data_IF_265719050477
#
_entry.id   IF_265719050477
#
_cell.length_a   1.000
_cell.length_b   1.000
_cell.length_c   1.000
_cell.angle_alpha   90.00
_cell.angle_beta   90.00
_cell.angle_gamma   90.00
#
_symmetry.space_group_name_H-M   'P 1'
#
loop_
_entity.id
_entity.type
_entity.pdbx_description
1 polymer ?
#
# COMPACT_ATOMS: atom_id res chain seq x y z
N UNK A 1 11.98 -13.83 16.63
CA UNK A 1 11.05 -12.55 16.39
C UNK A 1 9.89 -12.56 15.08
N UNK A 2 8.75 -12.59 15.69
CA UNK A 2 7.68 -13.16 15.07
C UNK A 2 6.60 -11.58 14.14
N UNK A 3 6.58 -11.89 12.81
CA UNK A 3 5.61 -10.59 12.25
C UNK A 3 4.30 -11.06 12.23
N UNK A 4 3.64 -12.31 12.74
CA UNK A 4 2.52 -12.78 12.06
C UNK A 4 1.60 -11.71 12.61
N UNK A 5 1.23 -10.81 13.73
CA UNK A 5 0.23 -10.28 14.03
C UNK A 5 0.53 -8.71 13.36
N UNK A 6 1.49 -8.61 12.65
CA UNK A 6 1.67 -6.98 12.05
C UNK A 6 0.89 -7.07 11.03
N UNK A 7 0.44 -6.16 10.84
CA UNK A 7 -0.14 -5.70 9.41
C UNK A 7 0.48 -4.45 9.41
N UNK A 8 0.68 -3.77 7.85
CA UNK A 8 0.87 -2.66 6.99
C UNK A 8 -0.09 -1.98 6.21
N UNK A 9 -0.18 -0.49 6.17
CA UNK A 9 -0.88 0.04 5.31
C UNK A 9 -0.21 1.05 4.75
N UNK A 10 -0.10 1.45 3.32
CA UNK A 10 0.79 1.96 2.73
C UNK A 10 -0.12 2.88 1.51
N UNK A 11 -0.32 4.26 1.87
CA UNK A 11 -0.79 5.04 1.18
C UNK A 11 0.00 5.60 -0.11
N UNK A 12 -0.91 5.77 -1.06
CA UNK A 12 0.32 6.39 -2.10
C UNK A 12 -1.31 7.66 -2.60
N UNK A 13 -0.54 8.53 -2.02
CA UNK A 13 -1.44 9.59 -2.91
C UNK A 13 -1.06 10.38 -3.49
N UNK A 14 -2.19 10.86 -4.27
CA UNK A 14 -1.52 12.17 -5.77
C UNK A 14 -2.62 13.02 -4.98
N UNK A 15 -2.44 14.44 -5.66
CA UNK A 15 -3.26 15.58 -5.76
C UNK A 15 -4.50 15.60 -5.26
N UNK A 16 -5.21 14.39 -6.44
CA UNK A 16 -6.81 14.49 -6.28
C UNK A 16 -7.39 13.00 -5.63
N UNK A 17 -6.38 12.19 -5.34
CA UNK A 17 -6.58 10.81 -4.82
C UNK A 17 -5.97 10.46 -4.03
N UNK A 18 -6.15 9.12 -3.34
CA UNK A 18 -5.69 8.50 -2.31
C UNK A 18 -6.01 6.86 -3.17
N UNK A 19 -4.97 6.23 -2.75
CA UNK A 19 -5.05 4.89 -2.89
C UNK A 19 -4.60 3.89 -1.76
N UNK A 20 -4.97 2.71 -1.45
CA UNK A 20 -4.40 2.25 0.03
C UNK A 20 -4.32 0.96 0.03
N UNK A 21 -2.63 0.43 0.13
CA UNK A 21 -2.27 -1.19 0.04
C UNK A 21 -2.14 -1.72 1.68
N UNK A 22 -3.29 -2.11 2.14
CA UNK A 22 -3.10 -3.46 2.58
C UNK A 22 -2.76 -4.84 2.56
N UNK A 23 -1.66 -5.18 4.04
CA UNK A 23 -1.60 -6.38 3.58
C UNK A 23 -1.99 -7.29 5.33
N UNK A 24 -2.44 -7.96 5.13
CA UNK A 24 -3.10 -9.35 5.37
C UNK A 24 -2.68 -10.55 5.67
N UNK A 25 -2.92 -11.99 6.17
CA UNK A 25 -2.76 -12.57 6.33
C UNK A 25 -2.76 -13.59 4.91
N UNK A 26 -3.28 -12.90 3.93
CA UNK A 26 -3.99 -13.41 2.63
C UNK A 26 -2.69 -13.31 1.36
N UNK A 27 -2.21 -11.94 1.94
CA UNK A 27 -1.43 -11.14 0.74
C UNK A 27 -1.56 -9.77 0.99
N UNK A 28 -1.87 -8.87 -0.02
CA UNK A 28 -2.34 -7.53 -0.73
C UNK A 28 -3.41 -7.32 -0.73
N UNK A 29 -4.36 -6.00 -0.10
CA UNK A 29 -5.38 -5.68 -0.85
C UNK A 29 -5.35 -4.39 -1.30
N UNK A 30 -5.55 -4.08 -2.51
CA UNK A 30 -5.50 -2.61 -2.65
C UNK A 30 -6.87 -2.11 -2.89
N UNK A 31 -6.99 -0.85 -2.13
CA UNK A 31 -8.80 -0.52 -2.08
C UNK A 31 -8.23 0.64 -2.85
N UNK A 32 -8.68 0.84 -3.96
CA UNK A 32 -8.63 1.96 -4.45
C UNK A 32 -9.25 3.76 -3.98
N UNK A 33 -9.36 4.17 -4.96
CA UNK A 33 -9.50 5.62 -4.46
C UNK A 33 -11.31 5.86 -4.45
N UNK A 34 -12.02 4.83 -5.13
CA UNK A 34 -13.49 4.81 -5.44
C UNK A 34 -14.40 4.16 -4.16
N UNK A 35 -12.58 3.20 -3.30
CA UNK A 35 -13.43 1.98 -2.67
C UNK A 35 -13.63 0.88 -3.21
N UNK A 36 -12.85 0.86 -4.40
CA UNK A 36 -13.04 -0.89 -5.47
C UNK A 36 -11.78 -1.81 -4.36
N UNK A 37 -11.91 -2.49 -3.77
CA UNK A 37 -11.00 -3.72 -3.70
C UNK A 37 -10.42 -4.51 -4.52
N UNK A 38 -9.18 -4.86 -4.82
CA UNK A 38 -8.49 -5.97 -5.48
C UNK A 38 -7.52 -6.91 -4.79
N UNK A 39 -7.58 -8.03 -4.92
CA UNK A 39 -6.11 -8.84 -4.46
C UNK A 39 -5.03 -8.51 -5.09
N UNK A 40 -3.95 -8.36 -4.47
CA UNK A 40 -2.71 -8.48 -5.38
C UNK A 40 -1.51 -9.30 -4.43
N UNK A 41 -0.55 -9.67 -5.45
CA UNK A 41 0.74 -10.33 -4.59
C UNK A 41 1.57 -9.08 -4.38
N UNK A 42 2.38 -9.63 -3.93
CA UNK A 42 3.57 -8.21 -3.06
C UNK A 42 4.32 -7.93 -4.17
N UNK A 43 4.38 -8.73 -5.56
CA UNK A 43 5.00 -8.29 -6.73
C UNK A 43 4.14 -6.45 -7.22
N UNK A 44 2.88 -7.43 -7.40
CA UNK A 44 1.73 -6.53 -7.93
C UNK A 44 2.12 -4.82 -7.10
N UNK A 45 2.31 -4.99 -6.14
CA UNK A 45 2.00 -4.11 -5.18
C UNK A 45 3.64 -3.19 -5.42
N UNK A 46 4.49 -3.65 -5.36
CA UNK A 46 5.53 -2.76 -5.51
C UNK A 46 5.87 -2.60 -6.65
N UNK A 47 5.26 -3.27 -8.14
CA UNK A 47 5.34 -2.74 -9.40
C UNK A 47 4.18 -0.98 -9.52
N UNK A 48 3.57 -1.27 -8.37
CA UNK A 48 2.16 -0.17 -8.69
C UNK A 48 2.99 1.09 -7.89
N UNK A 49 3.94 0.75 -7.00
CA UNK A 49 4.56 1.85 -6.26
C UNK A 49 6.15 2.36 -6.87
N UNK A 50 6.71 1.84 -7.82
CA UNK A 50 8.15 1.96 -8.04
C UNK A 50 7.80 3.30 -8.84
N UNK A 51 7.19 3.72 -9.70
CA UNK A 51 7.09 4.91 -10.25
C UNK A 51 7.39 6.16 -9.07
N UNK A 52 6.79 6.18 -7.93
CA UNK A 52 6.87 7.00 -6.93
C UNK A 52 7.92 6.84 -5.88
N UNK A 53 8.57 5.78 -5.76
CA UNK A 53 9.62 5.00 -5.37
C UNK A 53 11.13 5.95 -5.74
N UNK A 54 11.04 6.12 -7.28
CA UNK A 54 11.62 5.95 -8.19
C UNK A 54 11.96 7.61 -8.26
N UNK A 55 10.91 8.38 -7.96
CA UNK A 55 11.36 9.22 -8.16
C UNK A 55 10.91 10.16 -9.37
N UNK A 56 9.88 8.98 -10.29
CA UNK A 56 9.72 9.47 -11.64
C UNK A 56 8.25 10.37 -11.82
N UNK A 57 7.76 10.21 -10.65
CA UNK A 57 6.08 10.89 -10.62
C UNK A 57 6.72 11.80 -9.05
N UNK A 58 7.17 13.07 -9.32
CA UNK A 58 7.37 13.62 -7.96
C UNK A 58 6.10 13.91 -7.39
N UNK A 59 4.89 13.81 -7.78
CA UNK A 59 3.91 14.49 -7.16
C UNK A 59 2.56 13.23 -6.26
N UNK A 60 3.49 12.16 -5.70
CA UNK A 60 3.07 11.09 -5.38
C UNK A 60 3.55 10.61 -3.98
N UNK A 61 2.96 11.04 -2.94
CA UNK A 61 3.23 10.56 -1.74
C UNK A 61 3.17 9.50 -1.32
N UNK A 62 3.98 8.40 -0.71
CA UNK A 62 3.68 7.54 0.17
C UNK A 62 4.31 7.25 1.53
N UNK A 63 2.94 6.78 2.01
CA UNK A 63 2.93 6.68 3.20
C UNK A 63 2.61 5.05 4.14
N UNK A 64 3.51 4.98 4.96
CA UNK A 64 3.80 3.75 5.39
C UNK A 64 3.22 3.61 6.58
N UNK A 65 2.31 3.00 7.21
CA UNK A 65 1.73 2.89 8.40
C UNK A 65 1.81 1.15 9.12
N UNK A 66 2.31 1.22 10.00
CA UNK A 66 2.91 -0.52 11.04
C UNK A 66 1.50 -0.56 11.76
N UNK A 67 0.83 -0.70 11.73
CA UNK A 67 -0.53 -0.99 12.84
C UNK A 67 -0.03 -2.58 13.83
N UNK A 68 0.48 -2.12 14.82
CA UNK A 68 0.76 -3.25 15.90
C UNK A 68 0.06 -3.04 17.00
N UNK A 69 -0.60 -4.47 17.11
CA UNK A 69 -1.61 -4.91 18.26
C UNK A 69 -1.12 -5.33 19.13
N UNK A 70 -1.50 -4.21 20.38
CA UNK A 70 -0.89 -4.66 22.06
C UNK A 70 -0.86 -5.95 22.37
#
# INVERSE_FOLDING_TARGET
MRLTNDSYTISLSTKNFTERYYRDKKGWLKVSARGNKFRMTAEQVLNHLLPALSGVKSNLIIKVKHDKKP
#
